data_IF_596972593023
#
_entry.id   IF_596972593023
#
_cell.length_a   1.000
_cell.length_b   1.000
_cell.length_c   1.000
_cell.angle_alpha   90.00
_cell.angle_beta   90.00
_cell.angle_gamma   90.00
#
_symmetry.space_group_name_H-M   'P 1'
#
loop_
_entity.id
_entity.type
_entity.pdbx_description
1 polymer ?
#
# COMPACT_ATOMS: atom_id res chain seq x y z
N UNK A 1 10.28 -3.81 6.88
CA UNK A 1 9.83 -4.81 5.39
C UNK A 1 9.07 -4.14 4.59
N UNK A 2 8.18 -3.31 5.02
CA UNK A 2 7.36 -2.37 3.93
C UNK A 2 8.08 -1.61 2.84
N UNK A 3 9.48 -1.22 3.37
CA UNK A 3 10.13 -0.96 1.55
C UNK A 3 10.54 -2.47 1.10
N UNK A 4 10.78 -3.36 1.69
CA UNK A 4 11.19 -4.73 0.80
C UNK A 4 10.05 -4.95 -0.09
N UNK A 5 8.53 -4.84 0.30
CA UNK A 5 7.58 -5.44 -0.11
C UNK A 5 7.25 -4.55 -1.17
N UNK A 6 6.90 -2.85 -1.30
CA UNK A 6 7.36 -2.42 -2.29
C UNK A 6 8.29 -2.46 -3.54
N UNK A 7 9.52 -2.68 -3.24
CA UNK A 7 10.29 -2.97 -4.25
C UNK A 7 10.17 -4.17 -4.79
N UNK A 8 10.06 -5.37 -4.34
CA UNK A 8 9.49 -6.78 -4.42
C UNK A 8 8.94 -6.58 -5.50
N UNK A 9 7.09 -5.78 -5.14
CA UNK A 9 6.43 -5.71 -6.22
C UNK A 9 6.61 -4.76 -7.34
N UNK A 10 7.92 -3.84 -7.52
CA UNK A 10 7.99 -3.03 -8.61
C UNK A 10 8.49 -3.57 -9.70
N UNK A 11 9.40 -4.86 -9.25
CA UNK A 11 10.42 -5.41 -9.47
C UNK A 11 9.92 -7.07 -10.13
N UNK A 12 8.92 -7.51 -9.60
CA UNK A 12 7.64 -8.48 -9.70
C UNK A 12 8.75 -9.52 -9.44
N UNK A 13 9.22 -9.84 -7.98
CA UNK A 13 9.97 -10.55 -7.70
C UNK A 13 9.63 -11.98 -7.30
N UNK A 14 9.73 -13.29 -8.10
CA UNK A 14 9.32 -14.45 -7.22
C UNK A 14 10.06 -14.43 -5.93
N UNK A 15 9.17 -14.76 -4.93
CA UNK A 15 9.27 -14.99 -3.78
C UNK A 15 8.59 -16.55 -3.39
N UNK A 16 8.95 -17.26 -2.37
CA UNK A 16 8.92 -18.20 -1.58
C UNK A 16 8.85 -18.16 0.22
N UNK A 17 7.66 -18.48 0.80
CA UNK A 17 7.93 -18.82 2.07
C UNK A 17 8.74 -20.01 2.80
N UNK A 18 9.28 -19.58 3.81
CA UNK A 18 10.47 -20.65 4.54
C UNK A 18 10.28 -20.36 5.96
N UNK A 19 8.90 -21.24 6.55
CA UNK A 19 8.29 -22.37 6.27
C UNK A 19 6.94 -22.35 6.66
N UNK A 20 5.94 -23.83 5.89
CA UNK A 20 4.43 -23.14 6.24
C UNK A 20 4.08 -23.81 7.54
N UNK A 21 5.41 -24.97 8.49
CA UNK A 21 5.44 -25.50 9.83
C UNK A 21 4.50 -24.93 10.79
N UNK A 22 4.08 -25.04 11.43
CA UNK A 22 3.54 -24.01 13.44
C UNK A 22 5.20 -24.89 14.17
N UNK A 23 5.04 -26.23 14.60
CA UNK A 23 6.12 -26.46 15.62
C UNK A 23 6.92 -27.97 14.48
N UNK A 24 7.97 -28.43 15.46
CA UNK A 24 8.51 -29.66 15.14
C UNK A 24 8.44 -30.73 15.93
N UNK A 25 7.84 -31.95 15.53
CA UNK A 25 7.68 -32.93 16.25
C UNK A 25 9.19 -33.35 16.76
N UNK A 26 9.91 -33.37 16.52
CA UNK A 26 11.50 -33.08 17.05
C UNK A 26 12.47 -32.47 16.01
N UNK A 27 13.05 -31.34 17.06
CA UNK A 27 14.18 -30.66 16.39
C UNK A 27 15.52 -30.00 17.87
N UNK A 28 16.80 -30.69 17.46
CA UNK A 28 17.60 -30.39 18.81
C UNK A 28 17.53 -30.91 20.02
N UNK A 29 16.71 -32.06 19.59
CA UNK A 29 16.32 -33.80 20.90
C UNK A 29 15.36 -32.32 21.74
N UNK A 30 14.56 -31.24 21.31
CA UNK A 30 13.43 -31.07 21.83
C UNK A 30 11.95 -31.36 21.05
N UNK A 31 10.64 -31.73 21.78
CA UNK A 31 9.88 -32.45 21.17
C UNK A 31 8.98 -30.55 20.97
N UNK A 32 8.36 -30.70 19.83
CA UNK A 32 7.56 -29.82 19.92
C UNK A 32 8.16 -28.33 19.42
N UNK A 33 9.17 -28.26 19.14
CA UNK A 33 9.91 -26.75 18.80
C UNK A 33 9.34 -26.31 18.05
N UNK A 34 8.82 -25.18 18.88
CA UNK A 34 8.29 -24.17 17.91
C UNK A 34 8.78 -23.53 16.44
N UNK A 35 8.37 -23.54 15.51
CA UNK A 35 9.30 -22.90 14.06
C UNK A 35 9.07 -21.29 14.20
N UNK A 36 9.73 -20.48 14.62
CA UNK A 36 9.47 -18.87 14.72
C UNK A 36 9.56 -18.86 13.38
N UNK A 37 9.87 -18.92 12.50
CA UNK A 37 10.03 -18.41 10.86
C UNK A 37 8.71 -18.96 10.43
N UNK A 38 8.59 -20.08 10.52
CA UNK A 38 6.85 -20.79 10.20
C UNK A 38 5.83 -19.87 10.00
N UNK A 39 5.02 -20.17 9.08
CA UNK A 39 3.26 -19.32 9.20
C UNK A 39 2.44 -19.52 9.78
N UNK A 40 2.42 -21.21 10.36
CA UNK A 40 1.43 -21.35 11.31
C UNK A 40 1.74 -21.12 12.81
N UNK A 41 0.78 -20.90 13.53
CA UNK A 41 1.11 -21.22 14.78
C UNK A 41 1.66 -23.04 15.92
N UNK A 42 2.23 -22.87 16.81
CA UNK A 42 2.06 -24.29 17.31
C UNK A 42 1.03 -25.16 17.36
N UNK A 43 0.13 -24.96 17.40
CA UNK A 43 -1.44 -25.70 16.74
C UNK A 43 -1.32 -26.10 16.09
N UNK A 44 -1.12 -25.48 14.50
CA UNK A 44 -1.30 -26.03 13.23
C UNK A 44 -2.50 -25.95 12.64
N UNK A 45 -3.21 -24.83 13.34
CA UNK A 45 -4.69 -24.40 12.94
C UNK A 45 -4.33 -23.03 12.72
N UNK A 46 -4.14 -21.95 13.05
CA UNK A 46 -3.69 -20.32 12.67
C UNK A 46 -2.52 -20.24 11.91
N UNK A 47 -3.04 -19.14 11.50
CA UNK A 47 -1.67 -18.44 11.04
C UNK A 47 -0.95 -17.50 11.94
N UNK A 48 0.36 -17.67 12.45
CA UNK A 48 1.32 -17.10 13.13
C UNK A 48 0.95 -15.14 13.35
N UNK A 49 1.18 -14.61 12.02
CA UNK A 49 0.76 -13.65 11.79
C UNK A 49 0.25 -12.85 10.80
N UNK A 50 -1.32 -12.78 10.52
CA UNK A 50 -1.98 -12.49 9.33
C UNK A 50 -1.85 -11.03 9.00
N UNK A 51 -1.17 -10.15 9.46
CA UNK A 51 -0.51 -9.18 9.06
C UNK A 51 0.69 -9.23 8.18
N UNK A 52 1.53 -10.25 8.32
CA UNK A 52 2.26 -10.96 7.44
C UNK A 52 1.94 -11.31 6.14
N UNK A 53 0.52 -12.41 6.79
CA UNK A 53 0.11 -12.90 4.94
C UNK A 53 -0.59 -11.74 4.50
N UNK A 54 -1.28 -11.00 5.15
CA UNK A 54 -2.12 -9.51 4.20
C UNK A 54 -0.78 -8.76 3.62
N UNK A 55 0.62 -8.72 4.13
CA UNK A 55 1.43 -7.91 2.72
C UNK A 55 1.74 -8.65 2.24
N UNK A 56 2.17 -10.14 2.10
CA UNK A 56 2.64 -10.74 1.10
C UNK A 56 1.54 -10.88 -0.03
N UNK A 57 0.32 -10.59 0.24
CA UNK A 57 -0.91 -10.55 -0.78
C UNK A 57 -0.71 -9.40 -1.95
N UNK A 58 0.06 -8.47 -1.78
CA UNK A 58 0.39 -7.56 -2.46
C UNK A 58 1.30 -7.97 -3.15
N UNK A 59 2.24 -9.22 -3.32
CA UNK A 59 3.06 -9.64 -4.05
C UNK A 59 3.14 -10.99 -4.36
N UNK A 60 1.85 -11.67 -4.26
CA UNK A 60 1.48 -13.21 -5.02
C UNK A 60 1.37 -13.07 -6.62
N UNK A 61 0.38 -11.87 -6.72
CA UNK A 61 -0.19 -11.75 -8.27
C UNK A 61 0.84 -11.17 -9.14
N UNK A 62 1.71 -11.55 -10.11
CA UNK A 62 2.45 -10.82 -10.83
C UNK A 62 1.81 -9.65 -11.31
N UNK A 63 2.59 -8.67 -11.97
CA UNK A 63 2.29 -7.79 -12.16
C UNK A 63 2.75 -7.55 -13.65
N UNK A 64 3.15 -8.10 -14.05
CA UNK A 64 4.03 -7.96 -15.74
C UNK A 64 4.39 -9.31 -16.10
N UNK A 65 4.54 -9.57 -17.38
CA UNK A 65 4.84 -10.88 -17.71
C UNK A 65 3.84 -11.34 -18.74
N UNK A 66 4.30 -13.05 -20.01
CA UNK A 66 3.50 -12.95 -20.42
C UNK A 66 2.33 -13.47 -20.28
N UNK A 67 1.23 -13.13 -21.14
CA UNK A 67 -0.16 -13.31 -20.57
C UNK A 67 -0.63 -13.04 -19.98
N UNK A 68 -0.15 -11.32 -18.99
CA UNK A 68 -1.01 -10.73 -18.05
C UNK A 68 -1.29 -9.34 -19.33
N UNK A 69 -2.24 -8.70 -18.48
CA UNK A 69 -2.65 -7.48 -19.49
C UNK A 69 -1.81 -6.33 -18.40
N UNK A 70 -0.93 -5.50 -19.15
CA UNK A 70 -0.13 -4.69 -18.21
C UNK A 70 -0.70 -3.77 -17.64
N UNK A 71 -0.92 -4.01 -16.42
CA UNK A 71 -1.73 -2.84 -15.89
C UNK A 71 -0.79 -2.28 -14.10
N UNK A 72 -0.90 -0.78 -14.59
CA UNK A 72 -0.28 0.26 -13.60
C UNK A 72 -0.95 0.04 -12.63
N UNK A 73 -0.65 0.38 -11.19
CA UNK A 73 -1.47 0.04 -10.51
C UNK A 73 -0.32 1.05 -8.98
N UNK A 74 -1.04 1.47 -7.97
CA UNK A 74 -0.60 2.17 -7.26
C UNK A 74 -0.91 1.32 -5.64
N UNK A 75 0.24 0.28 -5.50
CA UNK A 75 0.46 -0.45 -4.37
C UNK A 75 0.64 0.34 -2.89
N UNK A 76 -0.45 0.29 -2.12
CA UNK A 76 -0.25 0.08 -0.94
C UNK A 76 1.02 -0.76 0.08
N UNK A 77 2.57 -0.50 0.64
CA UNK A 77 2.77 -2.30 0.66
C UNK A 77 2.68 -2.50 2.24
N UNK A 78 2.16 -1.54 3.14
CA UNK A 78 2.07 -1.71 4.38
C UNK A 78 0.34 -2.83 4.18
N UNK A 79 -0.36 -2.70 4.01
CA UNK A 79 -1.63 -3.49 3.55
C UNK A 79 -1.66 -4.79 2.35
N UNK A 80 -0.77 -4.16 1.68
CA UNK A 80 -0.53 -5.49 0.49
C UNK A 80 -1.65 -4.80 -0.61
N UNK A 81 -2.51 -4.01 -0.52
CA UNK A 81 -3.59 -3.51 -1.30
C UNK A 81 -3.27 -2.64 -1.92
N UNK A 82 -4.15 -2.12 -3.46
CA UNK A 82 -3.96 -1.40 -4.11
C UNK A 82 -5.26 -0.52 -4.23
N UNK A 83 -4.89 0.63 -4.24
CA UNK A 83 -5.71 2.04 -4.76
C UNK A 83 -6.55 2.02 -5.81
N UNK A 84 -7.78 1.93 -5.36
CA UNK A 84 -8.90 1.85 -6.41
C UNK A 84 -10.06 3.16 -6.10
N UNK A 85 -11.04 3.24 -6.93
CA UNK A 85 -12.22 4.07 -6.77
C UNK A 85 -13.40 3.37 -5.46
N UNK A 86 -14.08 3.87 -4.76
CA UNK A 86 -15.05 3.60 -3.89
C UNK A 86 -16.38 4.19 -4.73
N UNK A 87 -16.88 3.07 -5.70
CA UNK A 87 -17.84 3.44 -6.38
C UNK A 87 -19.39 3.26 -5.23
N UNK A 88 -19.29 2.90 -4.46
CA UNK A 88 -20.55 2.78 -3.49
C UNK A 88 -20.24 4.10 -3.00
N UNK A 89 -20.12 5.41 -2.67
CA UNK A 89 -19.91 6.36 -2.01
C UNK A 89 -20.74 7.16 -3.07
N UNK A 90 -21.61 7.91 -2.50
CA UNK A 90 -22.33 9.57 -4.06
C UNK A 90 -21.80 10.33 -4.08
N UNK A 91 -19.99 10.62 -3.61
CA UNK A 91 -19.03 10.66 -4.38
C UNK A 91 -17.90 10.36 -4.14
N UNK A 92 -17.23 10.31 -5.46
CA UNK A 92 -16.17 9.24 -5.68
C UNK A 92 -15.31 9.53 -4.83
N UNK A 93 -14.89 8.82 -3.91
CA UNK A 93 -13.67 8.61 -3.28
C UNK A 93 -12.48 7.21 -3.23
N UNK A 94 -11.39 7.91 -2.89
CA UNK A 94 -10.44 6.75 -3.15
C UNK A 94 -10.77 5.98 -1.58
N UNK A 95 -10.01 4.16 -2.05
CA UNK A 95 -10.36 3.50 -1.01
C UNK A 95 -8.96 2.41 -1.47
N UNK A 96 -8.55 1.17 -0.65
CA UNK A 96 -7.51 0.07 -0.99
C UNK A 96 -8.52 -1.12 -1.17
N UNK A 97 -8.32 -1.97 -2.30
CA UNK A 97 -8.71 -3.46 -2.59
C UNK A 97 -7.81 -4.17 -3.08
N UNK A 98 -8.31 -5.26 -2.70
CA UNK A 98 -7.43 -6.44 -3.67
C UNK A 98 -7.07 -5.73 -4.89
N UNK A 99 -5.64 -5.94 -5.71
CA UNK A 99 -4.88 -5.10 -6.58
C UNK A 99 -5.22 -5.88 -7.71
N UNK A 100 -5.86 -7.05 -7.90
CA UNK A 100 -6.51 -7.44 -9.12
C UNK A 100 -7.97 -7.38 -9.37
N UNK A 101 -8.69 -6.72 -8.48
CA UNK A 101 -9.99 -5.96 -8.33
C UNK A 101 -9.60 -4.26 -8.91
N UNK A 102 -8.71 -3.68 -8.41
CA UNK A 102 -8.16 -2.66 -8.39
C UNK A 102 -7.84 -2.03 -9.67
N UNK A 103 -8.66 -0.42 -10.04
CA UNK A 103 -8.80 -0.06 -11.20
C UNK A 103 -7.46 0.08 -11.78
N UNK A 104 -7.18 0.48 -13.17
CA UNK A 104 -5.44 1.39 -13.89
C UNK A 104 -5.14 2.57 -12.64
N UNK A 105 -4.18 2.68 -12.02
CA UNK A 105 -4.11 4.05 -11.71
C UNK A 105 -2.36 4.38 -12.55
N UNK A 106 -2.50 5.75 -13.01
CA UNK A 106 -1.11 6.44 -14.03
C UNK A 106 -0.69 7.36 -13.04
N UNK A 107 0.78 7.91 -12.51
CA UNK A 107 1.13 8.70 -12.53
C UNK A 107 2.14 9.43 -13.15
N UNK A 108 2.41 10.31 -13.31
CA UNK A 108 3.96 11.26 -14.07
C UNK A 108 4.15 11.93 -13.16
N UNK A 109 5.05 11.34 -12.15
CA UNK A 109 6.08 12.73 -11.41
C UNK A 109 6.39 13.82 -11.96
N UNK A 110 6.56 14.43 -13.66
CA UNK A 110 6.56 15.73 -13.97
C UNK A 110 5.35 16.90 -13.79
N UNK A 111 4.46 16.24 -14.09
CA UNK A 111 2.72 16.24 -14.31
C UNK A 111 2.60 16.72 -12.79
N UNK A 112 2.70 15.61 -11.96
CA UNK A 112 2.44 15.92 -10.53
C UNK A 112 1.02 14.83 -10.79
N UNK A 113 0.44 14.46 -11.28
CA UNK A 113 -1.33 14.06 -11.59
C UNK A 113 -1.02 12.80 -11.07
N UNK A 114 -2.16 12.19 -10.12
CA UNK A 114 -2.79 11.27 -10.04
C UNK A 114 -3.79 10.42 -10.76
N UNK A 115 -4.07 9.77 -11.94
CA UNK A 115 -4.82 9.27 -12.23
C UNK A 115 -5.28 8.05 -11.73
N UNK A 116 -6.53 7.78 -11.62
CA UNK A 116 -7.11 6.40 -11.40
C UNK A 116 -8.58 6.34 -11.93
N UNK A 117 -8.53 5.33 -12.94
CA UNK A 117 -9.42 5.18 -13.76
C UNK A 117 -10.21 6.18 -14.73
N UNK A 118 -9.22 6.77 -15.27
CA UNK A 118 -9.42 8.35 -16.43
C UNK A 118 -10.08 9.55 -15.46
N UNK A 119 -10.11 9.05 -14.40
CA UNK A 119 -10.27 10.37 -13.36
C UNK A 119 -8.77 10.63 -12.79
N UNK A 120 -8.79 11.63 -12.09
CA UNK A 120 -7.83 12.24 -10.96
C UNK A 120 -8.19 12.65 -10.37
N UNK A 121 -7.02 12.26 -9.00
CA UNK A 121 -7.26 12.95 -7.60
C UNK A 121 -7.53 14.05 -6.73
N UNK A 122 -8.44 14.71 -6.77
CA UNK A 122 -9.00 15.80 -5.43
C UNK A 122 -8.75 15.62 -4.60
N UNK A 123 -7.76 16.66 -3.97
CA UNK A 123 -7.26 16.47 -2.58
C UNK A 123 -7.71 17.63 -1.71
N UNK A 124 -8.20 17.08 -0.81
CA UNK A 124 -9.61 18.22 0.34
C UNK A 124 -8.14 18.85 1.03
N UNK A 125 -9.02 20.11 1.63
CA UNK A 125 -7.79 21.66 2.36
C UNK A 125 -7.96 21.33 3.68
N UNK A 126 -8.38 20.16 4.37
CA UNK A 126 -8.16 19.89 5.51
C UNK A 126 -7.44 18.44 5.67
N UNK A 127 -6.98 18.32 6.98
CA UNK A 127 -6.29 16.71 7.06
C UNK A 127 -7.53 15.96 7.72
N UNK A 128 -7.78 15.08 7.58
CA UNK A 128 -8.48 13.88 8.16
C UNK A 128 -9.69 13.42 7.09
N UNK A 129 -10.05 14.50 6.08
CA UNK A 129 -11.09 14.15 4.77
C UNK A 129 -10.44 13.20 4.21
N UNK A 130 -11.17 12.24 3.30
CA UNK A 130 -11.25 11.42 2.32
C UNK A 130 -10.76 12.64 1.14
N UNK A 131 -10.25 11.56 0.58
CA UNK A 131 -9.55 12.22 -0.63
C UNK A 131 -10.56 11.80 -2.15
N UNK A 132 -10.84 12.55 -2.76
CA UNK A 132 -12.30 12.32 -3.56
C UNK A 132 -11.40 12.28 -5.20
N UNK A 133 -12.15 11.72 -6.05
CA UNK A 133 -12.25 11.83 -7.49
C UNK A 133 -12.42 13.07 -8.07
N UNK A 134 -11.68 13.73 -9.00
CA UNK A 134 -12.12 14.44 -9.77
C UNK A 134 -12.19 14.47 -11.26
N UNK A 135 -12.45 15.62 -11.91
CA UNK A 135 -12.46 15.55 -13.76
C UNK A 135 -12.07 17.21 -14.10
N UNK A 136 -10.72 17.21 -15.42
CA UNK A 136 -10.76 18.46 -15.83
C UNK A 136 -10.20 19.10 -14.73
N UNK A 137 -11.15 20.66 -14.39
CA UNK A 137 -10.02 21.92 -13.70
C UNK A 137 -9.86 21.04 -12.09
N UNK A 138 -10.32 19.83 -11.86
CA UNK A 138 -10.49 19.87 -10.14
C UNK A 138 -9.37 18.80 -9.98
N UNK A 139 -8.20 18.50 -10.91
CA UNK A 139 -7.32 17.58 -10.56
C UNK A 139 -6.04 18.39 -9.82
N UNK A 140 -5.86 17.64 -8.50
CA UNK A 140 -4.76 18.07 -7.95
C UNK A 140 -3.47 17.90 -8.28
N UNK A 141 -2.51 18.89 -8.25
CA UNK A 141 -0.91 18.28 -8.12
C UNK A 141 -0.35 17.51 -6.80
N UNK A 142 0.07 16.55 -6.90
CA UNK A 142 0.91 15.70 -5.93
C UNK A 142 2.47 15.60 -6.37
N UNK A 143 2.95 15.79 -4.86
CA UNK A 143 4.41 15.38 -5.42
C UNK A 143 4.88 14.33 -4.40
N UNK A 144 6.42 13.51 -5.27
CA UNK A 144 7.02 12.78 -4.17
C UNK A 144 8.24 13.61 -3.57
N UNK A 145 7.95 13.16 -2.07
CA UNK A 145 8.86 14.61 -1.81
C UNK A 145 9.84 13.69 -0.73
N UNK A 146 9.97 12.16 -0.45
CA UNK A 146 10.60 10.99 -0.07
C UNK A 146 11.98 10.34 -0.64
N UNK A 147 12.76 10.09 -0.10
CA UNK A 147 13.90 9.41 -0.87
C UNK A 147 13.53 8.23 -1.21
N UNK A 148 12.38 7.77 -0.64
CA UNK A 148 12.05 6.46 -1.01
C UNK A 148 11.20 6.78 -2.34
N UNK A 149 10.43 7.97 -2.56
CA UNK A 149 9.20 8.46 -3.39
C UNK A 149 7.39 8.08 -3.12
N UNK A 150 7.34 7.46 -2.07
CA UNK A 150 6.46 6.93 -1.42
C UNK A 150 5.51 7.54 -0.87
N UNK A 151 5.78 9.10 -0.40
CA UNK A 151 4.96 9.99 0.11
C UNK A 151 4.28 10.94 -0.96
N UNK A 152 3.21 10.15 -1.80
CA UNK A 152 2.43 11.47 -2.84
C UNK A 152 1.72 12.85 -1.38
N UNK A 153 2.34 13.58 -1.99
CA UNK A 153 2.21 14.74 -0.63
C UNK A 153 1.46 15.49 -1.70
N UNK A 154 0.96 16.70 -1.10
CA UNK A 154 0.07 18.21 -1.88
C UNK A 154 0.29 19.78 -0.67
N UNK A 155 -0.15 20.26 -1.37
CA UNK A 155 -0.01 21.86 -0.34
C UNK A 155 -1.38 22.18 -0.46
N UNK A 156 -2.27 22.43 0.54
CA UNK A 156 -3.44 23.07 0.69
C UNK A 156 -3.10 24.50 0.58
N UNK A 157 -4.35 25.30 0.63
CA UNK A 157 -4.54 26.39 0.16
C UNK A 157 -3.86 27.37 1.01
N UNK A 158 -4.05 26.93 2.63
CA UNK A 158 -3.36 27.49 3.85
C UNK A 158 -1.88 27.13 4.20
N UNK A 159 -1.41 26.80 2.79
CA UNK A 159 0.14 26.35 2.57
C UNK A 159 0.59 24.98 3.68
N UNK A 160 -0.20 24.80 3.78
CA UNK A 160 0.16 22.94 5.21
C UNK A 160 0.11 21.89 3.83
N UNK A 161 1.34 21.26 4.84
CA UNK A 161 1.30 19.81 3.45
C UNK A 161 1.51 18.84 3.90
N UNK A 162 0.77 18.48 3.08
CA UNK A 162 -0.33 17.24 3.78
C UNK A 162 -0.08 15.90 2.46
N UNK A 163 -0.04 14.92 3.27
CA UNK A 163 -0.24 13.61 2.33
C UNK A 163 -1.01 12.43 2.71
N UNK A 164 -1.07 11.76 1.48
CA UNK A 164 -1.98 10.38 1.23
C UNK A 164 -1.39 9.77 2.56
N UNK A 165 -2.63 9.13 3.35
CA UNK A 165 -2.65 8.22 4.07
C UNK A 165 -3.98 7.35 4.15
N UNK A 166 -3.66 6.43 4.62
CA UNK A 166 -5.01 5.21 5.12
C UNK A 166 -5.61 5.24 6.12
N UNK A 167 -6.52 5.38 6.41
CA UNK A 167 -7.58 5.05 7.50
C UNK A 167 -7.99 3.58 7.24
N UNK A 168 -6.86 3.12 8.30
CA UNK A 168 -6.91 1.46 8.73
C UNK A 168 -8.83 1.04 8.75
N UNK A 169 -9.57 1.46 9.20
CA UNK A 169 -11.02 1.36 10.29
C UNK A 169 -11.56 0.90 8.70
N UNK A 170 -11.53 1.43 7.49
CA UNK A 170 -12.79 1.49 6.78
C UNK A 170 -11.81 1.01 5.39
N UNK A 171 -10.16 1.50 5.03
CA UNK A 171 -9.49 0.94 4.26
C UNK A 171 -9.61 2.29 3.11
N UNK A 172 -10.16 3.64 3.81
CA UNK A 172 -10.17 4.66 3.09
C UNK A 172 -9.03 5.34 2.73
N UNK A 173 -8.87 6.32 1.68
CA UNK A 173 -7.51 6.78 1.28
C UNK A 173 -8.19 8.47 2.16
N UNK A 174 -7.33 9.16 3.04
CA UNK A 174 -7.42 9.94 3.28
C UNK A 174 -6.04 11.14 3.58
N UNK A 175 -6.62 12.59 4.09
CA UNK A 175 -5.02 13.56 3.96
C UNK A 175 -4.50 13.73 5.36
N UNK A 176 -3.81 13.93 5.66
CA UNK A 176 -2.53 13.76 7.16
C UNK A 176 -1.65 14.16 6.62
N UNK A 177 -0.98 14.98 7.87
CA UNK A 177 0.24 15.68 7.93
C UNK A 177 1.13 14.57 7.51
N UNK A 178 2.28 14.71 6.64
CA UNK A 178 3.34 14.14 6.30
C UNK A 178 4.36 13.04 7.55
N UNK A 179 3.98 11.74 7.50
CA UNK A 179 4.73 11.28 8.67
C UNK A 179 6.17 11.27 8.49
N UNK A 180 7.10 11.32 9.02
CA UNK A 180 8.59 11.02 9.05
C UNK A 180 9.28 11.42 7.82
N UNK A 181 8.85 12.87 7.88
CA UNK A 181 10.02 13.57 6.98
C UNK A 181 11.59 13.91 7.76
N UNK A 182 11.80 14.35 9.37
CA UNK A 182 12.46 14.03 9.77
C UNK A 182 13.37 12.63 10.28
N UNK A 183 14.75 12.94 10.62
CA UNK A 183 15.76 11.91 10.83
C UNK A 183 15.42 10.88 11.87
N UNK A 184 14.11 11.06 12.60
CA UNK A 184 13.65 10.91 13.35
C UNK A 184 13.57 9.09 13.62
N UNK A 185 14.55 7.33 13.67
CA UNK A 185 14.26 6.21 13.70
C UNK A 185 13.01 5.69 13.94
N UNK A 186 12.71 6.29 15.18
CA UNK A 186 11.48 5.64 15.95
C UNK A 186 9.77 6.13 15.27
N UNK A 187 9.97 6.87 13.85
CA UNK A 187 8.67 7.22 13.10
C UNK A 187 8.63 5.95 12.06
N UNK A 188 7.39 5.35 12.19
CA UNK A 188 6.57 4.79 11.22
C UNK A 188 5.41 5.61 10.15
N UNK A 189 6.71 5.69 9.03
CA UNK A 189 5.78 6.07 7.71
C UNK A 189 4.77 5.45 6.66
N UNK A 190 4.68 4.06 7.18
CA UNK A 190 3.82 3.07 6.54
C UNK A 190 2.70 2.98 5.96
N UNK A 191 2.01 3.99 6.93
CA UNK A 191 0.50 4.21 6.36
C UNK A 191 0.24 5.24 5.40
N UNK A 192 1.41 6.29 4.95
CA UNK A 192 1.76 6.91 3.89
C UNK A 192 2.19 6.55 2.86
N UNK A 193 2.79 5.32 2.52
CA UNK A 193 3.60 5.08 1.19
C UNK A 193 2.41 4.46 0.49
N UNK A 194 2.80 4.80 -0.97
CA UNK A 194 1.90 4.29 -1.93
C UNK A 194 3.31 4.06 -3.21
N UNK A 195 3.03 3.38 -3.42
CA UNK A 195 4.07 2.71 -4.84
C UNK A 195 3.04 2.26 -6.09
N UNK A 196 3.94 3.18 -7.06
CA UNK A 196 3.45 3.16 -8.41
C UNK A 196 4.11 2.10 -9.12
N UNK A 197 3.27 1.07 -9.30
CA UNK A 197 3.89 -0.50 -10.28
C UNK A 197 4.03 0.09 -11.38
#
# INVERSE_FOLDING_TARGET
MNCLVAWAAEKDLDWAVWALTGDYYLRTGTKHMVETYGVLDATWKNVRNSTYLQKLSGIQHPFRGPGLQEKKLLLHPHTGLCVTNNHSANVPTLRLELCTKSEPSTFNPKEGILWINKMCVETPNVAGQKVKLGVGTKCSKLGQISATKMHLSFKTSNGLLLCLDVDERDNSIVANPCKCLTKDASCDPASQWFKVL
#
